data_IF_084128424686
#
_entry.id   IF_084128424686
#
_cell.length_a   1.000
_cell.length_b   1.000
_cell.length_c   1.000
_cell.angle_alpha   90.00
_cell.angle_beta   90.00
_cell.angle_gamma   90.00
#
_symmetry.space_group_name_H-M   'P 1'
#
loop_
_entity.id
_entity.type
_entity.pdbx_description
1 polymer ?
#
# COMPACT_ATOMS: atom_id res chain seq x y z
N UNK A 1 35.91 3.23 -4.09
CA UNK A 1 34.79 2.78 -2.98
C UNK A 1 34.78 2.89 -1.92
N UNK A 2 34.62 3.71 -1.15
CA UNK A 2 35.15 4.37 0.38
C UNK A 2 34.64 2.70 1.25
N UNK A 3 35.26 2.46 2.19
CA UNK A 3 34.72 1.63 2.84
C UNK A 3 34.53 2.04 4.27
N UNK A 4 32.89 1.93 4.17
CA UNK A 4 32.25 2.18 5.06
C UNK A 4 32.35 1.63 6.70
N UNK A 5 33.22 2.47 7.68
CA UNK A 5 33.61 1.70 9.10
C UNK A 5 32.36 0.98 9.61
N UNK A 6 32.96 -0.10 10.45
CA UNK A 6 32.06 -1.22 11.22
C UNK A 6 31.30 0.20 12.39
N UNK A 7 31.44 1.18 12.34
CA UNK A 7 30.30 1.78 13.34
C UNK A 7 29.50 2.50 12.55
N UNK A 8 29.47 2.82 11.16
CA UNK A 8 28.48 3.58 10.55
C UNK A 8 27.52 2.46 9.92
N UNK A 9 27.98 1.09 9.97
CA UNK A 9 27.02 0.26 9.45
C UNK A 9 25.96 -0.59 10.78
N UNK A 10 27.03 0.02 12.15
CA UNK A 10 26.12 -0.58 13.55
C UNK A 10 25.27 0.34 13.52
N UNK A 11 25.04 1.96 13.55
CA UNK A 11 24.32 3.06 13.66
C UNK A 11 23.57 2.87 12.14
N UNK A 12 23.67 2.70 10.91
CA UNK A 12 22.72 2.29 10.21
C UNK A 12 21.35 1.23 10.74
N UNK A 13 21.87 0.32 11.00
CA UNK A 13 21.19 -0.90 11.13
C UNK A 13 21.05 -0.53 12.67
N UNK A 14 21.21 0.05 13.64
CA UNK A 14 20.22 1.01 14.84
C UNK A 14 18.88 1.08 14.32
N UNK A 15 19.22 2.86 13.16
CA UNK A 15 18.64 3.11 13.17
C UNK A 15 16.86 2.49 12.20
N UNK A 16 17.95 1.67 11.32
CA UNK A 16 16.97 0.60 10.58
C UNK A 16 15.44 -0.04 11.66
N UNK A 17 16.24 -0.85 12.55
CA UNK A 17 15.58 -1.23 13.85
C UNK A 17 14.43 -0.52 14.73
N UNK A 18 14.91 0.67 14.76
CA UNK A 18 14.04 1.41 16.13
C UNK A 18 13.13 2.35 14.49
N UNK A 19 13.15 1.87 13.42
CA UNK A 19 12.33 2.50 12.41
C UNK A 19 11.35 1.53 12.12
N UNK A 20 11.40 0.17 12.10
CA UNK A 20 10.63 -0.57 11.99
C UNK A 20 9.75 -0.94 13.50
N UNK A 21 10.54 -1.38 14.74
CA UNK A 21 9.88 -1.24 15.34
C UNK A 21 8.96 0.15 15.75
N UNK A 22 9.32 1.36 15.55
CA UNK A 22 7.96 2.75 15.72
C UNK A 22 6.88 2.21 14.62
N UNK A 23 7.09 1.78 13.46
CA UNK A 23 6.11 1.57 12.39
C UNK A 23 5.32 0.20 13.00
N UNK A 24 5.95 -0.80 13.66
CA UNK A 24 5.09 -1.74 13.90
C UNK A 24 4.51 -1.53 15.35
N UNK A 25 4.64 -0.34 15.85
CA UNK A 25 4.14 0.21 17.21
C UNK A 25 2.85 0.86 16.65
N UNK A 26 2.99 1.89 15.69
CA UNK A 26 2.01 2.60 15.15
C UNK A 26 0.78 1.65 14.49
N UNK A 27 1.39 0.55 13.52
CA UNK A 27 0.12 -0.53 13.47
C UNK A 27 -0.57 -1.03 14.27
N UNK A 28 0.02 -1.29 15.26
CA UNK A 28 -0.28 -2.22 16.90
C UNK A 28 -1.45 -1.04 17.06
N UNK A 29 -0.91 -0.03 16.93
CA UNK A 29 -1.76 1.43 17.79
C UNK A 29 -3.00 1.46 16.74
N UNK A 30 -2.96 1.68 15.66
CA UNK A 30 -4.26 1.50 14.19
C UNK A 30 -4.56 0.55 14.76
N UNK A 31 -4.37 -0.64 14.80
CA UNK A 31 -5.35 -2.20 15.24
C UNK A 31 -6.07 -1.98 16.39
N UNK A 32 -5.87 -1.41 17.40
CA UNK A 32 -6.12 -1.20 18.59
C UNK A 32 -7.10 -0.16 18.88
N UNK A 33 -7.29 0.97 18.01
CA UNK A 33 -8.10 2.19 17.69
C UNK A 33 -9.01 1.85 17.19
N UNK A 34 -8.72 1.04 16.05
CA UNK A 34 -9.90 0.61 14.81
C UNK A 34 -10.74 -0.96 15.63
N UNK A 35 -9.90 -1.87 16.25
CA UNK A 35 -10.96 -2.98 17.32
C UNK A 35 -11.75 -1.80 18.22
N UNK A 36 -11.55 -1.23 18.87
CA UNK A 36 -12.15 -0.38 20.12
C UNK A 36 -13.31 0.43 19.12
N UNK A 37 -13.59 1.00 17.90
CA UNK A 37 -14.22 1.86 17.42
C UNK A 37 -14.24 2.86 18.03
N UNK A 38 -12.64 3.56 18.66
CA UNK A 38 -12.74 4.73 18.98
C UNK A 38 -12.37 6.29 18.08
N UNK A 39 -12.99 5.52 16.51
CA UNK A 39 -12.71 6.90 15.77
C UNK A 39 -11.35 7.77 14.94
N UNK A 40 -10.63 7.21 16.11
CA UNK A 40 -8.99 7.66 15.88
C UNK A 40 -8.27 7.00 14.65
N UNK A 41 -8.89 6.45 14.02
CA UNK A 41 -7.59 4.87 13.13
C UNK A 41 -7.13 5.84 11.65
N UNK A 42 -7.86 6.46 11.23
CA UNK A 42 -7.22 6.84 10.23
C UNK A 42 -6.22 7.83 10.49
N UNK A 43 -6.22 8.87 11.60
CA UNK A 43 -4.93 9.74 11.81
C UNK A 43 -3.78 8.60 12.31
N UNK A 44 -3.96 7.81 13.02
CA UNK A 44 -2.95 7.12 12.77
C UNK A 44 -2.34 6.24 11.68
N UNK A 45 -3.26 5.76 10.75
CA UNK A 45 -2.96 5.69 9.48
C UNK A 45 -2.11 6.37 8.77
N UNK A 46 -2.50 7.82 8.82
CA UNK A 46 -1.93 9.05 7.85
C UNK A 46 -0.65 8.83 8.26
N UNK A 47 -0.41 9.38 9.67
CA UNK A 47 0.70 9.45 10.71
C UNK A 47 1.79 8.66 10.27
N UNK A 48 1.06 6.86 10.28
CA UNK A 48 2.41 5.70 9.94
C UNK A 48 2.82 6.43 8.36
N UNK A 49 1.98 6.53 7.28
CA UNK A 49 2.61 7.37 5.75
C UNK A 49 3.48 7.99 6.06
N UNK A 50 3.04 9.85 6.70
CA UNK A 50 4.17 10.69 7.13
C UNK A 50 5.67 9.69 7.32
N UNK A 51 5.57 9.41 8.46
CA UNK A 51 6.78 8.72 9.11
C UNK A 51 7.46 7.75 7.95
N UNK A 52 6.84 7.28 7.40
CA UNK A 52 7.45 6.53 6.05
C UNK A 52 7.98 7.32 4.58
N UNK A 53 7.09 8.31 4.55
CA UNK A 53 7.90 9.33 3.75
C UNK A 53 9.03 10.21 4.22
N UNK A 54 8.94 10.08 5.30
CA UNK A 54 10.23 11.26 5.82
C UNK A 54 11.37 10.07 5.79
N UNK A 55 11.39 8.82 6.04
CA UNK A 55 12.62 7.62 5.88
C UNK A 55 12.71 7.75 4.78
N UNK A 56 11.94 7.64 3.80
CA UNK A 56 11.96 7.26 2.07
C UNK A 56 13.18 8.55 1.72
N UNK A 57 12.26 9.77 2.32
CA UNK A 57 13.47 11.14 1.80
C UNK A 57 14.84 10.96 2.13
N UNK A 58 14.96 10.57 3.64
CA UNK A 58 15.95 10.70 4.50
C UNK A 58 17.31 9.15 3.71
N UNK A 59 16.50 8.29 3.29
CA UNK A 59 16.86 7.02 2.39
C UNK A 59 17.47 7.20 1.25
N UNK A 60 16.96 9.13 0.44
CA UNK A 60 17.17 9.27 -0.70
C UNK A 60 18.95 9.91 -0.66
N UNK A 61 19.65 8.82 -0.69
CA UNK A 61 21.27 9.91 -1.67
C UNK A 61 20.85 10.17 -2.58
N UNK A 62 22.18 11.20 -2.88
CA UNK A 62 22.32 11.90 -3.87
C UNK A 62 22.71 10.96 -4.86
N UNK A 63 22.41 10.43 -6.35
CA UNK A 63 22.43 9.44 -7.34
C UNK A 63 21.48 8.03 -6.77
N UNK A 64 21.17 7.88 -5.80
CA UNK A 64 19.88 7.02 -5.36
C UNK A 64 19.04 7.09 -5.97
N UNK A 65 17.79 5.98 -6.44
CA UNK A 65 16.61 6.54 -6.76
C UNK A 65 15.65 7.01 -5.77
N UNK A 66 14.98 8.14 -6.52
CA UNK A 66 14.08 8.64 -5.85
C UNK A 66 12.54 8.05 -5.86
N UNK A 67 12.38 7.16 -6.37
CA UNK A 67 11.22 6.24 -6.77
C UNK A 67 10.50 6.00 -5.78
N UNK A 68 11.12 5.56 -4.46
CA UNK A 68 10.17 5.81 -3.47
C UNK A 68 9.94 6.66 -2.56
N UNK A 69 10.64 7.38 -2.54
CA UNK A 69 10.61 9.00 -1.92
C UNK A 69 9.19 9.76 -3.25
N UNK A 70 8.64 9.31 -3.99
CA UNK A 70 8.09 9.87 -5.11
C UNK A 70 6.78 9.07 -4.65
N UNK A 71 6.82 7.76 -4.87
CA UNK A 71 5.65 6.90 -4.36
C UNK A 71 5.17 6.93 -3.35
N UNK A 72 5.97 7.36 -2.11
CA UNK A 72 5.19 7.53 -0.48
C UNK A 72 4.75 8.60 -1.06
N UNK A 73 5.30 10.27 -1.92
CA UNK A 73 4.56 11.32 -1.95
C UNK A 73 2.96 10.97 -2.66
N UNK A 74 3.14 10.53 -3.55
CA UNK A 74 1.66 10.62 -3.89
C UNK A 74 0.50 8.86 -3.50
N UNK A 75 1.28 8.12 -2.39
CA UNK A 75 0.74 7.43 -1.81
C UNK A 75 -0.29 8.74 -0.12
N UNK A 76 0.52 9.29 0.27
CA UNK A 76 0.11 10.54 1.16
C UNK A 76 -0.83 11.01 0.41
N UNK A 77 -0.68 11.62 -0.74
CA UNK A 77 -1.84 12.43 -1.19
C UNK A 77 -2.61 11.31 -1.54
N UNK A 78 -2.89 10.36 -2.34
CA UNK A 78 -4.01 9.34 -2.55
C UNK A 78 -4.61 9.49 -0.87
N UNK A 79 -4.21 9.11 0.45
CA UNK A 79 -4.85 8.72 1.43
C UNK A 79 -5.29 9.97 1.98
N UNK A 80 -4.91 11.07 1.36
CA UNK A 80 -5.34 12.59 1.69
C UNK A 80 -7.14 12.90 1.09
N UNK A 81 -6.93 12.13 -0.50
CA UNK A 81 -8.02 11.89 -0.65
C UNK A 81 -9.58 11.22 0.06
N UNK A 82 -8.72 9.87 0.42
CA UNK A 82 -9.59 8.40 0.74
C UNK A 82 -9.86 8.58 2.50
N UNK A 83 -8.73 9.40 3.06
CA UNK A 83 -8.97 9.03 4.76
C UNK A 83 -9.04 10.26 5.38
N UNK A 84 -8.92 11.67 4.82
CA UNK A 84 -8.74 12.70 5.51
C UNK A 84 -10.06 13.31 4.64
N UNK A 85 -10.04 13.89 3.62
CA UNK A 85 -11.27 14.46 2.78
C UNK A 85 -12.50 13.44 2.76
N UNK A 86 -12.57 12.53 2.41
CA UNK A 86 -13.65 11.67 2.86
C UNK A 86 -14.21 11.56 1.21
N UNK A 87 -13.79 12.12 0.35
CA UNK A 87 -13.89 12.81 -1.27
C UNK A 87 -13.27 12.31 -2.42
N UNK A 88 -14.03 12.36 -3.35
CA UNK A 88 -13.23 11.77 -4.65
C UNK A 88 -12.36 10.93 -4.60
N UNK A 89 -12.53 9.91 -4.32
CA UNK A 89 -12.23 8.39 -4.37
C UNK A 89 -11.71 7.69 -5.75
N UNK A 90 -12.43 8.57 -6.75
CA UNK A 90 -11.67 8.01 -8.12
C UNK A 90 -10.17 8.82 -8.02
N UNK A 91 -10.03 10.06 -7.42
CA UNK A 91 -8.88 10.45 -7.89
C UNK A 91 -7.57 10.01 -6.70
N UNK A 92 -7.98 9.41 -5.79
CA UNK A 92 -6.67 8.21 -4.62
C UNK A 92 -6.52 7.56 -5.24
N UNK A 93 -7.91 6.76 -6.26
CA UNK A 93 -7.52 5.62 -6.91
C UNK A 93 -6.00 5.98 -7.85
N UNK A 94 -6.61 7.12 -8.16
CA UNK A 94 -5.62 7.56 -9.66
C UNK A 94 -4.09 7.44 -9.45
N UNK A 95 -3.99 8.10 -8.13
CA UNK A 95 -3.04 8.43 -7.53
C UNK A 95 -2.01 7.40 -7.36
N UNK A 96 -3.01 6.11 -6.50
CA UNK A 96 -2.46 4.75 -6.22
C UNK A 96 -1.90 3.82 -7.32
N UNK A 97 -2.57 4.37 -9.16
CA UNK A 97 -2.20 3.78 -9.73
C UNK A 97 -0.62 4.38 -10.40
N UNK A 98 -0.50 5.42 -9.98
CA UNK A 98 0.62 6.18 -10.75
C UNK A 98 1.96 5.16 -9.33
N UNK A 99 1.62 5.59 -8.00
CA UNK A 99 2.71 4.60 -7.33
C UNK A 99 2.60 3.23 -7.64
N UNK A 100 1.85 2.58 -7.92
CA UNK A 100 2.00 1.33 -8.56
C UNK A 100 2.90 1.17 -9.79
N UNK A 101 2.66 2.27 -10.91
CA UNK A 101 3.16 2.49 -11.63
C UNK A 101 5.13 2.71 -11.42
N UNK A 102 5.10 3.36 -10.48
CA UNK A 102 6.41 3.84 -9.88
C UNK A 102 7.10 2.62 -9.28
N UNK A 103 6.19 1.69 -8.29
CA UNK A 103 6.31 0.46 -8.12
C UNK A 103 7.47 -0.58 -9.07
N UNK A 104 6.46 -0.48 -10.15
CA UNK A 104 6.71 -1.38 -11.43
C UNK A 104 7.95 -0.57 -12.01
N UNK A 105 8.39 0.16 -12.48
CA UNK A 105 9.67 0.67 -12.82
C UNK A 105 10.65 0.34 -11.69
N UNK A 106 10.90 0.22 -10.28
CA UNK A 106 11.71 0.13 -9.59
C UNK A 106 11.64 -1.39 -10.01
N UNK A 107 10.80 -2.53 -9.55
CA UNK A 107 10.71 -3.71 -9.94
C UNK A 107 11.02 -3.69 -11.82
N UNK A 108 10.92 -3.55 -12.47
CA UNK A 108 11.71 -3.19 -13.62
C UNK A 108 13.41 -3.02 -13.87
N UNK A 109 14.02 -2.02 -13.46
CA UNK A 109 15.19 -2.25 -12.89
C UNK A 109 16.07 -2.97 -12.50
N UNK A 110 15.53 -3.75 -11.33
CA UNK A 110 15.97 -4.61 -10.41
C UNK A 110 15.90 -6.37 -11.30
N UNK A 111 14.72 -6.94 -12.28
CA UNK A 111 14.28 -7.57 -12.52
C UNK A 111 14.39 -7.84 -13.94
N UNK A 112 14.24 -6.85 -15.01
CA UNK A 112 14.02 -6.53 -16.44
C UNK A 112 13.10 -6.77 -16.95
N UNK A 113 12.24 -7.55 -15.97
CA UNK A 113 10.57 -7.83 -16.70
C UNK A 113 9.72 -7.08 -15.76
N UNK A 114 8.80 -7.05 -17.00
CA UNK A 114 7.20 -6.12 -16.67
C UNK A 114 6.07 -7.20 -16.44
N UNK A 115 5.88 -8.40 -17.01
CA UNK A 115 4.65 -9.09 -17.35
C UNK A 115 3.91 -8.50 -18.08
N UNK A 116 3.97 -7.82 -19.42
CA UNK A 116 3.15 -7.22 -19.55
C UNK A 116 1.63 -7.83 -19.92
N UNK A 117 1.98 -8.91 -20.84
CA UNK A 117 0.84 -9.86 -21.18
C UNK A 117 -0.50 -10.21 -19.68
N UNK A 118 0.43 -10.96 -18.91
CA UNK A 118 0.30 -10.95 -17.92
C UNK A 118 -1.14 -10.23 -17.32
N UNK A 119 -0.94 -8.67 -17.09
CA UNK A 119 -1.28 -7.72 -17.00
C UNK A 119 -2.54 -7.60 -17.88
N UNK A 120 -2.19 -7.36 -19.06
CA UNK A 120 -2.99 -7.27 -20.10
C UNK A 120 -4.02 -8.45 -20.41
N UNK A 121 -4.31 -9.33 -19.35
CA UNK A 121 -4.81 -10.32 -19.57
C UNK A 121 -5.68 -10.49 -18.18
N UNK A 122 -4.90 -10.29 -17.21
CA UNK A 122 -5.91 -9.89 -15.66
C UNK A 122 -7.10 -8.87 -15.68
N UNK A 123 -6.80 -8.04 -16.53
CA UNK A 123 -7.29 -7.12 -15.88
C UNK A 123 -8.52 -6.82 -16.94
N UNK A 124 -8.62 -7.21 -18.15
CA UNK A 124 -9.92 -7.53 -18.69
C UNK A 124 -10.80 -8.31 -18.12
N UNK A 125 -10.33 -9.79 -17.64
CA UNK A 125 -10.70 -10.97 -16.87
C UNK A 125 -11.29 -10.22 -15.46
N UNK A 126 -10.60 -9.50 -14.90
CA UNK A 126 -11.43 -8.66 -13.40
C UNK A 126 -12.25 -8.18 -13.81
N UNK A 127 -12.36 -7.23 -14.74
CA UNK A 127 -13.37 -6.49 -14.93
C UNK A 127 -14.70 -7.57 -15.79
N UNK A 128 -14.58 -8.70 -16.69
CA UNK A 128 -15.51 -9.37 -16.41
C UNK A 128 -16.17 -9.60 -15.43
N UNK A 129 -15.22 -10.54 -14.40
CA UNK A 129 -15.87 -10.96 -13.40
C UNK A 129 -16.64 -9.83 -12.33
N UNK A 130 -16.03 -8.50 -12.57
CA UNK A 130 -16.84 -7.23 -11.86
C UNK A 130 -18.26 -7.06 -12.59
N UNK A 131 -18.68 -6.87 -13.74
CA UNK A 131 -19.77 -6.91 -14.41
C UNK A 131 -20.27 -8.37 -14.69
N UNK A 132 -20.35 -9.66 -14.40
CA UNK A 132 -21.04 -10.52 -13.70
C UNK A 132 -21.52 -10.79 -12.77
N UNK A 133 -20.61 -9.71 -11.51
CA UNK A 133 -21.31 -9.47 -9.88
C UNK A 133 -21.88 -8.42 -10.19
N UNK A 134 -22.14 -8.11 -11.01
CA UNK A 134 -23.05 -6.65 -11.10
C UNK A 134 -22.43 -5.31 -10.09
N UNK A 135 -21.21 -5.32 -10.13
CA UNK A 135 -20.31 -4.41 -9.35
C UNK A 135 -19.47 -3.49 -10.51
N UNK A 136 -20.28 -3.66 -12.42
CA UNK A 136 -19.25 -2.89 -13.12
C UNK A 136 -19.25 -1.14 -12.92
N UNK A 137 -19.15 -0.50 -12.44
CA UNK A 137 -18.93 0.66 -12.33
C UNK A 137 -17.81 1.41 -12.52
N UNK A 138 -17.69 2.58 -13.11
CA UNK A 138 -15.87 3.00 -13.51
C UNK A 138 -14.82 3.27 -12.25
N UNK A 139 -15.90 3.20 -10.98
CA UNK A 139 -14.73 3.28 -10.06
C UNK A 139 -14.10 2.25 -9.55
N UNK A 140 -14.63 0.97 -9.91
CA UNK A 140 -14.80 -0.81 -9.34
C UNK A 140 -13.85 -1.12 -10.41
N UNK A 141 -13.92 -0.64 -12.17
CA UNK A 141 -13.25 -0.77 -12.68
C UNK A 141 -11.81 0.23 -12.71
N UNK A 142 -11.34 1.12 -12.48
CA UNK A 142 -10.51 1.78 -11.98
C UNK A 142 -9.76 1.28 -10.14
N UNK A 143 -10.32 0.79 -9.76
CA UNK A 143 -10.06 -0.25 -8.02
C UNK A 143 -9.39 -1.47 -8.97
N UNK A 144 -9.94 -2.04 -10.11
CA UNK A 144 -9.63 -3.46 -10.64
C UNK A 144 -8.79 -3.48 -10.97
N UNK A 145 -8.50 -2.64 -11.82
CA UNK A 145 -6.72 -1.99 -12.67
C UNK A 145 -5.95 -1.52 -11.73
N UNK A 146 -5.76 -0.80 -10.92
CA UNK A 146 -5.16 -0.73 -9.44
C UNK A 146 -4.85 -1.81 -9.02
N UNK A 147 -5.92 -2.73 -8.88
CA UNK A 147 -5.70 -3.71 -7.58
C UNK A 147 -4.86 -5.29 -8.35
N UNK A 148 -5.13 -5.13 -9.80
CA UNK A 148 -4.25 -6.16 -10.91
C UNK A 148 -2.70 -5.75 -10.81
N UNK A 149 -2.78 -4.50 -11.02
CA UNK A 149 -1.09 -3.93 -11.09
C UNK A 149 -0.38 -4.44 -9.72
N UNK A 150 -1.26 -4.04 -8.65
CA UNK A 150 -0.40 -3.83 -7.50
C UNK A 150 -0.41 -5.51 -6.78
N UNK A 151 -1.43 -6.52 -7.35
CA UNK A 151 -1.16 -8.10 -6.81
C UNK A 151 0.16 -8.35 -7.82
N UNK A 152 0.22 -8.14 -9.19
CA UNK A 152 1.46 -8.64 -10.28
C UNK A 152 2.65 -7.94 -9.59
N UNK A 153 2.75 -6.53 -9.07
CA UNK A 153 3.71 -6.36 -8.41
C UNK A 153 4.11 -6.81 -7.54
N UNK A 154 3.43 -7.04 -6.49
CA UNK A 154 3.76 -7.53 -5.09
C UNK A 154 4.33 -9.24 -5.41
N UNK A 155 4.00 -9.68 -6.18
CA UNK A 155 4.16 -11.05 -6.79
C UNK A 155 5.98 -11.28 -7.53
N UNK A 156 6.04 -10.13 -8.28
CA UNK A 156 7.23 -10.14 -8.89
C UNK A 156 8.17 -9.38 -7.75
N UNK A 157 7.77 -8.69 -6.93
CA UNK A 157 8.71 -8.34 -5.97
C UNK A 157 9.70 -9.92 -4.88
N UNK A 158 8.67 -10.72 -4.69
CA UNK A 158 9.58 -11.78 -4.49
C UNK A 158 10.43 -12.67 -5.10
N UNK A 159 11.19 -11.81 -6.30
CA UNK A 159 11.48 -12.49 -7.51
C UNK A 159 12.70 -12.14 -6.95
N UNK A 160 12.85 -10.70 -5.86
CA UNK A 160 14.27 -9.91 -5.66
C UNK A 160 14.48 -10.32 -4.29
N UNK A 161 15.40 -11.11 -4.69
CA UNK A 161 16.13 -11.89 -3.76
C UNK A 161 16.91 -10.52 -2.44
N UNK A 162 17.57 -9.69 -3.15
CA UNK A 162 17.97 -8.60 -2.59
C UNK A 162 17.23 -7.67 -1.62
N UNK A 163 15.97 -7.44 -1.99
CA UNK A 163 15.19 -6.41 -1.74
C UNK A 163 13.95 -7.12 -0.69
N UNK A 164 14.34 -7.92 0.15
CA UNK A 164 12.90 -8.71 0.62
C UNK A 164 12.18 -7.96 1.70
N UNK A 165 12.87 -6.82 2.19
CA UNK A 165 12.23 -5.55 3.17
C UNK A 165 11.16 -4.69 2.13
N UNK A 166 11.45 -4.27 0.87
CA UNK A 166 10.59 -4.28 0.15
C UNK A 166 9.52 -4.94 -0.66
N UNK A 167 9.85 -6.34 -0.34
CA UNK A 167 8.67 -7.28 -0.63
C UNK A 167 7.74 -7.57 0.28
N UNK A 168 8.32 -7.83 1.54
CA UNK A 168 7.44 -7.96 2.76
C UNK A 168 6.59 -6.18 3.10
N UNK A 169 6.90 -4.97 2.72
CA UNK A 169 6.41 -3.89 2.31
C UNK A 169 5.35 -4.10 1.73
N UNK A 170 5.60 -4.50 0.21
CA UNK A 170 4.41 -4.49 -0.95
C UNK A 170 3.36 -5.50 -0.65
N UNK A 171 3.97 -6.76 0.22
CA UNK A 171 2.64 -7.72 0.64
C UNK A 171 1.53 -7.40 1.96
N UNK A 172 2.32 -6.63 2.85
CA UNK A 172 1.79 -5.77 4.16
C UNK A 172 0.63 -4.93 3.54
N UNK A 173 1.17 -3.89 2.60
CA UNK A 173 0.44 -3.07 2.16
C UNK A 173 -0.73 -3.76 1.25
N UNK A 174 -0.63 -5.07 0.02
CA UNK A 174 -1.36 -5.23 -0.61
C UNK A 174 -2.58 -6.09 0.36
N UNK A 175 -2.15 -6.92 1.73
CA UNK A 175 -3.35 -7.35 2.85
C UNK A 175 -3.81 -5.97 3.20
N UNK A 176 -3.41 -5.21 3.10
CA UNK A 176 -4.07 -4.01 4.05
C UNK A 176 -5.22 -3.52 3.02
N UNK A 177 -4.97 -3.34 1.98
CA UNK A 177 -5.86 -2.36 0.88
C UNK A 177 -6.97 -4.16 0.68
N UNK A 178 -6.77 -5.52 0.43
CA UNK A 178 -7.88 -5.91 0.23
C UNK A 178 -8.10 -5.95 2.00
N UNK A 179 -8.02 -5.85 3.07
CA UNK A 179 -8.85 -6.03 4.24
C UNK A 179 -9.97 -4.29 4.15
N UNK A 180 -9.62 -2.98 3.46
CA UNK A 180 -10.17 -2.29 3.47
C UNK A 180 -11.16 -2.09 2.22
N UNK A 181 -10.69 -2.86 0.96
CA UNK A 181 -11.62 -3.75 0.05
C UNK A 181 -12.88 -4.52 0.17
N UNK A 182 -12.42 -4.99 1.38
CA UNK A 182 -13.53 -6.27 1.65
C UNK A 182 -14.82 -5.41 2.70
N UNK A 183 -14.19 -4.41 4.19
CA UNK A 183 -15.06 -3.28 4.42
C UNK A 183 -15.85 -2.50 4.01
N UNK A 184 -15.78 -2.09 2.69
CA UNK A 184 -16.19 -1.25 2.14
C UNK A 184 -17.21 -1.64 0.76
N UNK A 185 -17.13 -3.60 0.99
CA UNK A 185 -17.79 -4.01 0.09
C UNK A 185 -18.84 -5.37 1.17
N UNK A 186 -20.00 -4.85 1.71
CA UNK A 186 -20.65 -5.69 2.96
C UNK A 186 -21.36 -6.93 2.51
N UNK A 187 -21.67 -6.32 1.34
CA UNK A 187 -22.25 -7.33 -0.10
C UNK A 187 -21.16 -8.85 -0.21
N UNK A 188 -20.24 -9.04 0.12
CA UNK A 188 -18.85 -9.82 -0.33
C UNK A 188 -19.06 -10.86 0.68
N UNK A 189 -18.78 -10.36 1.95
CA UNK A 189 -18.81 -10.84 3.26
C UNK A 189 -20.00 -10.54 4.44
N UNK A 190 -21.24 -11.24 4.10
CA UNK A 190 -22.70 -10.57 4.87
C UNK A 190 -22.33 -11.11 5.64
N UNK A 191 -21.44 -12.27 6.75
CA UNK A 191 -20.80 -12.20 8.17
C UNK A 191 -20.38 -11.65 8.87
N UNK A 192 -19.40 -11.14 7.91
CA UNK A 192 -18.57 -9.56 8.90
C UNK A 192 -19.61 -8.32 9.06
N UNK A 193 -20.59 -8.06 8.01
CA UNK A 193 -21.50 -6.76 7.81
C UNK A 193 -22.05 -6.70 9.45
N UNK A 194 -22.69 -8.20 9.77
CA UNK A 194 -23.36 -8.10 11.26
C UNK A 194 -22.51 -7.55 12.56
N UNK A 195 -21.19 -7.77 12.70
CA UNK A 195 -20.75 -7.65 13.33
C UNK A 195 -20.31 -5.97 13.55
N UNK A 196 -20.25 -5.40 12.56
CA UNK A 196 -19.95 -3.38 12.78
C UNK A 196 -21.70 -3.13 12.81
N UNK A 197 -22.61 -3.87 13.10
CA UNK A 197 -24.14 -2.66 12.56
C UNK A 197 -24.59 -3.40 14.24
N UNK A 198 -24.01 -4.21 14.69
CA UNK A 198 -24.45 -4.12 16.37
C UNK A 198 -24.10 -3.44 17.60
N UNK A 199 -22.98 -2.59 17.10
CA UNK A 199 -22.65 -1.85 17.91
C UNK A 199 -23.49 -0.01 18.24
N UNK A 200 -25.01 -0.04 17.65
CA UNK A 200 -25.35 1.01 17.57
C UNK A 200 -26.98 0.70 17.68
N UNK A 201 -27.21 0.68 18.88
CA UNK A 201 -28.06 0.43 19.33
C UNK A 201 -28.25 -0.34 20.98
N UNK A 202 -28.05 1.05 21.57
CA UNK A 202 -28.48 1.36 23.49
C UNK A 202 -28.14 2.80 23.21
#
# INVERSE_FOLDING_TARGET
MKRIGKNETTEINTVKKCFVGLEAALYLLFLALDAFSTGGGDGVKYLTIVVCLLAAVWSARPGGSCLMAWAMVFTLAADTFLLLLDRWYGMGIVLFCVVQGLYLARIRRACGRTLWALRAGLVPAAWVLLNALGMGTALNLLAALYFVNFLVNACQSLTLRSERLFAAGMWLFLLCDVCVGLRNQPSLLPGLAGAAQGGVGL
#
